data_IF_057208246666
#
_entry.id   IF_057208246666
#
_cell.length_a   1.000
_cell.length_b   1.000
_cell.length_c   1.000
_cell.angle_alpha   90.00
_cell.angle_beta   90.00
_cell.angle_gamma   90.00
#
_symmetry.space_group_name_H-M   'P 1'
#
loop_
_entity.id
_entity.type
_entity.pdbx_description
1 polymer ?
#
# COMPACT_ATOMS: atom_id res chain seq x y z
N UNK A 1 -9.11 -21.45 11.37
CA UNK A 1 -9.46 -20.68 10.36
C UNK A 1 -8.48 -19.65 10.25
N UNK A 2 -7.17 -19.47 8.75
CA UNK A 2 -6.54 -18.91 8.69
C UNK A 2 -6.84 -17.65 8.85
N UNK A 3 -6.34 -16.56 9.34
CA UNK A 3 -6.77 -14.97 9.43
C UNK A 3 -6.01 -14.44 7.75
N UNK A 4 -6.76 -14.09 6.79
CA UNK A 4 -5.78 -13.51 5.60
C UNK A 4 -5.21 -12.07 5.99
N UNK A 5 -3.92 -11.44 5.53
CA UNK A 5 -3.45 -10.64 5.67
C UNK A 5 -4.16 -9.20 5.27
N UNK A 6 -4.24 -8.75 6.47
CA UNK A 6 -4.80 -7.29 6.36
C UNK A 6 -4.40 -6.06 5.03
N UNK A 7 -5.09 -5.69 4.15
CA UNK A 7 -4.41 -4.53 3.58
C UNK A 7 -5.86 -3.70 4.10
N UNK A 8 -5.19 -2.56 3.76
CA UNK A 8 -5.19 -0.74 3.87
C UNK A 8 -5.35 -0.23 2.50
N UNK A 9 -6.59 0.22 1.51
CA UNK A 9 -6.67 1.01 0.03
C UNK A 9 -7.01 2.26 0.60
N UNK A 10 -6.55 2.99 -0.03
CA UNK A 10 -6.53 4.21 -0.17
C UNK A 10 -6.21 5.22 -0.87
N UNK A 11 -7.03 6.22 -1.41
CA UNK A 11 -6.39 7.26 -2.05
C UNK A 11 -5.79 8.70 -1.63
N UNK A 12 -5.41 9.58 -2.61
CA UNK A 12 -5.12 10.71 -1.77
C UNK A 12 -6.34 11.78 -1.68
N UNK A 13 -6.09 12.75 -0.55
CA UNK A 13 -7.13 13.45 -0.38
C UNK A 13 -8.17 14.06 -1.69
N UNK A 14 -7.81 14.35 -2.56
CA UNK A 14 -7.81 15.43 -3.43
C UNK A 14 -8.38 14.82 -4.43
N UNK A 15 -8.53 13.34 -4.65
CA UNK A 15 -8.87 12.70 -5.41
C UNK A 15 -10.45 11.62 -5.44
N UNK A 16 -11.21 12.10 -6.60
CA UNK A 16 -12.17 11.62 -6.22
C UNK A 16 -12.56 10.61 -7.23
N UNK A 17 -11.61 9.54 -7.76
CA UNK A 17 -11.93 8.65 -8.74
C UNK A 17 -12.26 7.21 -7.70
N UNK A 18 -12.80 6.47 -7.89
CA UNK A 18 -13.38 5.05 -7.31
C UNK A 18 -13.43 4.38 -8.07
N UNK A 19 -13.53 3.97 -9.48
CA UNK A 19 -13.68 2.75 -10.44
C UNK A 19 -12.27 1.83 -9.81
N UNK A 20 -10.76 2.80 -9.73
CA UNK A 20 -10.06 1.74 -9.41
C UNK A 20 -9.77 1.49 -8.17
N UNK A 21 -10.32 2.10 -6.91
CA UNK A 21 -10.54 1.65 -5.77
C UNK A 21 -11.19 -0.11 -5.78
N UNK A 22 -12.16 0.01 -6.54
CA UNK A 22 -13.30 -0.87 -6.88
C UNK A 22 -12.40 -2.61 -7.41
N UNK A 23 -11.95 -1.98 -8.44
CA UNK A 23 -11.07 -3.00 -8.65
C UNK A 23 -9.61 -2.97 -8.11
N UNK A 24 -8.91 -2.65 -7.59
CA UNK A 24 -7.75 -3.29 -6.25
C UNK A 24 -8.60 -3.78 -5.58
N UNK A 25 -10.09 -3.69 -4.86
CA UNK A 25 -10.28 -4.43 -3.60
C UNK A 25 -10.70 -5.67 -4.14
N UNK A 26 -11.13 -5.86 -5.33
CA UNK A 26 -11.88 -7.06 -5.60
C UNK A 26 -9.87 -7.50 -6.02
N UNK A 27 -9.26 -7.18 -7.26
CA UNK A 27 -8.28 -7.92 -7.27
C UNK A 27 -7.45 -7.96 -6.11
N UNK A 28 -6.89 -7.36 -4.96
CA UNK A 28 -6.27 -7.53 -3.91
C UNK A 28 -7.11 -9.02 -3.19
N UNK A 29 -8.45 -9.14 -3.30
CA UNK A 29 -8.87 -10.07 -2.55
C UNK A 29 -8.74 -11.41 -3.43
N UNK A 30 -8.92 -11.32 -4.48
CA UNK A 30 -8.39 -12.51 -5.40
C UNK A 30 -6.90 -12.94 -5.04
N UNK A 31 -5.82 -11.83 -4.43
CA UNK A 31 -4.84 -12.65 -4.27
C UNK A 31 -4.47 -12.75 -2.61
N UNK A 32 -5.45 -13.21 -1.86
CA UNK A 32 -5.53 -13.17 -0.44
C UNK A 32 -5.63 -12.45 0.43
N UNK A 33 -5.89 -11.10 0.20
CA UNK A 33 -5.89 -10.40 1.26
C UNK A 33 -7.27 -9.99 1.57
N UNK A 34 -7.37 -9.08 2.84
CA UNK A 34 -8.48 -8.63 3.54
C UNK A 34 -8.07 -7.60 3.50
N UNK A 35 -9.33 -6.68 2.59
CA UNK A 35 -9.00 -5.40 2.01
C UNK A 35 -9.64 -4.79 2.83
N UNK A 36 -9.77 -3.46 3.87
CA UNK A 36 -10.36 -2.43 3.90
C UNK A 36 -10.15 -1.48 3.59
N UNK A 37 -10.77 -1.16 2.86
CA UNK A 37 -11.24 0.35 1.31
C UNK A 37 -11.57 1.56 2.02
N UNK A 38 -10.76 2.66 2.10
CA UNK A 38 -10.92 3.68 2.67
C UNK A 38 -12.12 4.76 2.00
N UNK A 39 -12.34 4.38 0.56
CA UNK A 39 -13.19 4.88 -0.59
C UNK A 39 -12.05 6.36 -0.66
N UNK A 40 -12.82 7.47 -1.72
CA UNK A 40 -12.04 8.50 -2.20
C UNK A 40 -11.77 9.04 -1.71
N UNK A 41 -10.80 10.42 -2.05
CA UNK A 41 -10.74 11.73 -1.18
C UNK A 41 -10.26 11.21 0.08
N UNK A 42 -9.60 10.68 0.18
CA UNK A 42 -8.46 10.01 1.70
C UNK A 42 -7.85 11.03 2.24
N UNK A 43 -8.12 11.39 3.44
CA UNK A 43 -6.98 12.27 4.35
C UNK A 43 -6.42 11.22 5.34
N UNK A 44 -4.98 12.03 4.79
CA UNK A 44 -3.99 11.52 5.69
C UNK A 44 -4.39 11.02 7.33
N UNK A 45 -5.14 12.05 8.28
CA UNK A 45 -5.43 11.18 9.40
C UNK A 45 -6.36 10.41 9.24
N UNK A 46 -7.46 9.77 8.55
CA UNK A 46 -7.96 8.62 8.03
C UNK A 46 -7.36 7.66 8.09
N UNK A 47 -5.96 7.64 7.51
CA UNK A 47 -5.13 6.69 7.09
C UNK A 47 -4.65 6.09 8.38
N UNK A 48 -3.89 7.27 8.64
CA UNK A 48 -3.17 6.94 10.36
C UNK A 48 -4.80 6.61 11.28
N UNK A 49 -5.31 6.77 11.28
CA UNK A 49 -6.82 6.25 12.39
C UNK A 49 -6.97 4.77 12.18
N UNK A 50 -6.66 4.75 10.75
CA UNK A 50 -6.89 3.31 10.19
C UNK A 50 -6.03 2.05 10.74
N UNK A 51 -4.96 2.42 10.43
CA UNK A 51 -3.66 1.96 10.64
C UNK A 51 -3.32 1.86 12.39
N UNK A 52 -4.04 2.58 13.24
CA UNK A 52 -3.83 2.41 14.49
C UNK A 52 -4.95 1.34 14.94
N UNK A 53 -6.25 1.23 14.31
CA UNK A 53 -7.61 0.50 14.31
C UNK A 53 -6.87 -0.85 14.51
N UNK A 54 -6.45 -1.68 13.67
CA UNK A 54 -5.99 -2.94 12.72
C UNK A 54 -4.78 -2.96 12.44
N UNK A 55 -3.57 -4.10 12.82
CA UNK A 55 -2.61 -4.42 12.22
C UNK A 55 -2.68 -4.42 10.71
N UNK A 56 -2.26 -3.57 10.29
CA UNK A 56 -2.27 -3.85 8.60
C UNK A 56 -0.73 -4.37 8.27
N UNK A 57 -0.62 -5.31 6.83
CA UNK A 57 0.32 -5.60 6.26
C UNK A 57 0.78 -5.50 5.00
N UNK A 58 -0.18 -4.18 4.43
CA UNK A 58 0.43 -3.59 3.65
C UNK A 58 -0.70 -2.31 3.58
N UNK A 59 -0.11 -1.47 3.20
CA UNK A 59 -0.99 -0.02 2.91
C UNK A 59 -0.74 0.25 1.44
N UNK A 60 -1.93 0.09 0.14
CA UNK A 60 -2.24 0.58 -1.11
C UNK A 60 -2.59 1.80 -1.15
N UNK A 61 -2.13 2.65 -2.05
CA UNK A 61 -2.43 4.46 -2.37
C UNK A 61 -2.85 4.09 -3.69
N UNK A 62 -3.45 4.04 -4.20
CA UNK A 62 -4.25 4.35 -5.63
C UNK A 62 -4.38 5.92 -5.78
N UNK A 63 -3.62 6.57 -6.90
CA UNK A 63 -4.53 7.83 -7.36
C UNK A 63 -4.23 8.08 -9.24
N UNK A 64 -5.39 8.59 -9.58
CA UNK A 64 -5.03 8.79 -10.77
C UNK A 64 -5.92 9.99 -11.66
N UNK A 65 -5.73 11.36 -10.17
CA UNK A 65 -6.20 12.68 -10.55
C UNK A 65 -4.66 13.39 -10.60
N UNK A 66 -3.82 13.09 -10.62
CA UNK A 66 -2.17 13.45 -10.91
C UNK A 66 -2.01 14.63 -9.58
N UNK A 67 -2.11 14.18 -8.52
CA UNK A 67 -1.95 14.89 -7.15
C UNK A 67 -1.07 13.78 -6.91
N UNK A 68 -1.24 12.58 -6.72
CA UNK A 68 -0.56 11.18 -6.56
C UNK A 68 1.14 11.60 -6.03
N UNK A 69 1.65 12.70 -6.70
CA UNK A 69 3.07 12.71 -6.29
C UNK A 69 2.71 13.64 -4.45
N UNK A 70 2.69 14.82 -5.09
CA UNK A 70 2.62 15.91 -4.17
C UNK A 70 1.96 15.15 -2.50
N UNK A 71 0.96 15.02 -2.93
CA UNK A 71 0.16 14.44 -1.98
C UNK A 71 0.53 12.80 -1.09
N UNK A 72 1.03 12.03 -2.21
CA UNK A 72 1.54 10.49 -1.75
C UNK A 72 3.11 11.19 -0.76
N UNK A 73 3.77 11.69 -1.19
CA UNK A 73 4.70 12.20 -0.34
C UNK A 73 4.28 12.91 1.21
N UNK A 74 3.44 13.59 1.43
CA UNK A 74 3.06 13.76 2.62
C UNK A 74 2.56 12.83 3.57
N UNK A 75 1.76 11.68 2.74
CA UNK A 75 1.18 10.85 3.54
C UNK A 75 2.41 9.86 3.88
N UNK A 76 3.01 9.24 3.06
CA UNK A 76 4.49 8.49 3.41
C UNK A 76 4.80 8.76 4.38
N UNK A 77 5.28 10.46 4.51
CA UNK A 77 6.09 10.94 5.10
C UNK A 77 5.96 10.61 6.65
N UNK A 78 4.34 10.97 6.88
CA UNK A 78 3.70 10.54 8.23
C UNK A 78 3.60 8.98 8.68
N UNK A 79 3.05 8.26 7.61
CA UNK A 79 3.09 6.79 7.81
C UNK A 79 4.55 6.16 8.34
N UNK A 80 5.40 6.83 7.89
CA UNK A 80 6.78 6.04 8.08
C UNK A 80 7.28 6.63 9.76
N UNK A 81 6.84 8.10 9.72
CA UNK A 81 7.36 8.25 11.82
C UNK A 81 6.25 7.54 12.35
N UNK A 82 5.28 6.92 12.01
CA UNK A 82 4.63 5.87 13.12
C UNK A 82 4.40 4.36 12.39
N UNK A 83 4.80 4.25 11.58
CA UNK A 83 4.75 2.46 11.53
C UNK A 83 5.88 3.02 10.66
N UNK A 84 7.00 2.45 10.72
CA UNK A 84 8.46 2.71 10.03
C UNK A 84 8.28 1.51 8.73
N UNK A 85 8.38 0.04 9.42
CA UNK A 85 8.08 -1.20 8.39
C UNK A 85 7.23 -1.30 7.80
N UNK A 86 6.05 -0.49 7.56
CA UNK A 86 4.72 -1.32 7.31
C UNK A 86 5.02 -1.25 5.49
N UNK A 87 5.16 -2.05 4.69
CA UNK A 87 4.61 -2.17 3.56
C UNK A 87 3.76 -1.11 3.04
N UNK A 88 4.16 -0.38 1.93
CA UNK A 88 3.46 0.81 1.22
C UNK A 88 3.94 0.54 -0.08
N UNK A 89 2.90 0.84 -0.63
CA UNK A 89 2.75 0.57 -2.24
C UNK A 89 2.22 2.14 -2.78
N UNK A 90 2.44 2.62 -3.72
CA UNK A 90 1.43 3.93 -4.70
C UNK A 90 1.93 3.33 -6.15
N UNK A 91 0.56 3.88 -6.42
CA UNK A 91 0.45 3.44 -8.47
C UNK A 91 -0.49 4.10 -8.72
N UNK A 92 -0.77 3.97 -10.21
CA UNK A 92 -1.80 4.85 -11.15
C UNK A 92 -1.41 5.93 -11.69
N UNK A 93 -2.37 7.11 -11.70
CA UNK A 93 -1.44 8.38 -12.40
C UNK A 93 -1.37 9.43 -11.59
N UNK A 94 0.37 9.30 -11.28
CA UNK A 94 0.74 10.39 -10.16
C UNK A 94 0.92 12.00 -10.27
N UNK A 95 1.18 12.30 -11.51
CA UNK A 95 1.22 13.49 -12.27
C UNK A 95 0.20 13.76 -13.20
N UNK A 96 0.00 14.90 -13.58
CA UNK A 96 -0.64 15.26 -14.65
C UNK A 96 -0.14 14.75 -16.14
N UNK A 97 1.14 14.31 -16.36
CA UNK A 97 1.30 14.00 -17.42
C UNK A 97 2.08 12.54 -17.00
N UNK A 98 2.53 11.74 -18.00
CA UNK A 98 2.79 10.28 -18.11
C UNK A 98 4.47 10.43 -17.85
N UNK A 99 4.73 11.51 -18.74
CA UNK A 99 6.52 11.34 -18.50
C UNK A 99 6.77 11.77 -17.01
N UNK A 100 6.65 13.28 -16.80
CA UNK A 100 6.39 13.34 -14.93
C UNK A 100 6.05 12.04 -14.01
N UNK A 101 4.79 11.40 -14.54
CA UNK A 101 5.05 10.22 -13.38
C UNK A 101 5.95 9.04 -13.65
N UNK A 102 6.61 8.58 -14.58
CA UNK A 102 8.10 7.98 -14.51
C UNK A 102 8.89 9.01 -13.63
N UNK A 103 9.16 10.07 -13.97
CA UNK A 103 10.29 11.16 -13.54
C UNK A 103 10.29 11.06 -11.74
N UNK A 104 9.33 11.04 -11.27
CA UNK A 104 8.72 11.16 -9.42
C UNK A 104 9.12 10.28 -8.85
N UNK A 105 8.87 8.68 -9.60
CA UNK A 105 8.61 7.24 -8.76
C UNK A 105 10.07 7.04 -8.18
N UNK A 106 11.21 7.57 -8.25
CA UNK A 106 12.26 7.54 -7.17
C UNK A 106 11.94 8.42 -6.16
N UNK A 107 11.90 9.63 -6.16
CA UNK A 107 11.56 10.44 -5.11
C UNK A 107 10.49 10.31 -3.76
N UNK A 108 9.32 9.55 -4.39
CA UNK A 108 8.61 8.61 -3.81
C UNK A 108 8.97 7.25 -3.00
N UNK A 109 10.13 6.67 -3.32
CA UNK A 109 10.53 5.50 -3.23
C UNK A 109 11.72 6.17 -1.73
N UNK A 110 12.40 6.99 -2.12
CA UNK A 110 13.20 7.99 -1.45
C UNK A 110 12.26 8.57 0.00
N UNK A 111 11.69 8.91 -0.20
CA UNK A 111 10.48 9.26 1.02
C UNK A 111 9.73 7.85 1.77
N UNK A 112 9.86 6.66 1.18
CA UNK A 112 9.93 5.45 2.07
C UNK A 112 8.38 4.57 1.43
N UNK A 113 7.85 4.93 0.31
CA UNK A 113 7.34 3.64 -0.36
C UNK A 113 8.29 2.47 -0.63
N UNK A 114 7.62 1.61 -0.44
CA UNK A 114 8.73 0.28 -1.05
C UNK A 114 8.94 -0.31 -2.70
N UNK A 115 7.66 0.28 -3.08
CA UNK A 115 7.33 0.43 -4.44
C UNK A 115 6.31 1.16 -5.21
N UNK A 116 6.65 1.69 -6.63
CA UNK A 116 5.09 2.62 -6.91
C UNK A 116 5.03 1.92 -8.55
N UNK A 117 3.91 1.98 -8.89
CA UNK A 117 3.58 0.67 -9.97
C UNK A 117 2.66 1.87 -10.50
N UNK A 118 3.46 2.17 -12.11
CA UNK A 118 2.79 3.11 -12.90
C UNK A 118 3.16 2.41 -14.43
N UNK A 119 2.26 3.11 -15.15
CA UNK A 119 2.20 2.64 -16.99
C UNK A 119 1.44 1.34 -16.69
N UNK A 120 2.05 0.96 -17.99
CA UNK A 120 0.72 -0.44 -18.69
C UNK A 120 1.15 -1.61 -17.95
N UNK A 121 2.09 -1.37 -17.49
CA UNK A 121 2.76 -3.29 -16.39
C UNK A 121 2.34 -3.35 -15.04
N UNK A 122 1.91 -1.96 -14.75
CA UNK A 122 1.64 -1.59 -13.49
C UNK A 122 1.17 -2.94 -12.29
N UNK A 123 -0.42 -3.29 -13.17
CA UNK A 123 -0.95 -4.43 -12.39
C UNK A 123 -0.02 -5.89 -12.54
N UNK A 124 0.79 -6.25 -13.50
CA UNK A 124 1.77 -7.35 -13.52
C UNK A 124 2.89 -7.62 -12.87
N UNK A 125 3.54 -6.08 -12.50
CA UNK A 125 4.71 -5.76 -11.47
C UNK A 125 4.23 -5.74 -10.15
N UNK A 126 2.86 -5.58 -10.10
CA UNK A 126 2.55 -5.71 -8.45
C UNK A 126 1.78 -6.94 -8.02
N UNK A 127 1.47 -7.47 -9.22
CA UNK A 127 1.31 -9.35 -8.52
C UNK A 127 2.52 -9.84 -8.09
N UNK A 128 3.39 -9.58 -8.80
CA UNK A 128 5.16 -10.05 -8.38
C UNK A 128 5.62 -9.83 -7.59
N UNK A 129 4.99 -8.50 -6.85
CA UNK A 129 5.68 -7.40 -5.68
C UNK A 129 4.49 -8.34 -4.36
N UNK A 130 3.42 -8.52 -4.91
CA UNK A 130 2.56 -9.44 -3.77
C UNK A 130 3.41 -10.44 -3.36
N UNK A 131 3.64 -11.81 -4.74
CA UNK A 131 4.40 -13.14 -4.38
C UNK A 131 5.08 -12.81 -3.69
N UNK A 132 6.74 -11.86 -3.61
CA UNK A 132 7.42 -11.85 -2.88
C UNK A 132 6.77 -11.32 -1.17
N UNK A 133 5.90 -10.84 -0.97
CA UNK A 133 5.80 -10.01 0.42
C UNK A 133 5.07 -11.79 1.15
N UNK A 134 4.23 -12.33 0.33
CA UNK A 134 3.87 -13.87 0.75
C UNK A 134 5.22 -14.88 1.13
N UNK A 135 6.32 -14.80 0.19
CA UNK A 135 7.03 -15.55 0.25
C UNK A 135 8.49 -14.96 1.54
N UNK A 136 7.99 -13.85 2.12
CA UNK A 136 8.76 -13.67 3.58
C UNK A 136 8.08 -14.07 4.39
N UNK A 137 8.36 -14.98 5.29
CA UNK A 137 8.08 -15.79 6.08
C UNK A 137 7.60 -14.51 7.38
N UNK A 138 6.42 -14.84 8.19
CA UNK A 138 6.40 -13.98 9.37
C UNK A 138 7.25 -14.38 10.29
N UNK A 139 8.50 -13.73 10.30
CA UNK A 139 9.51 -13.52 11.95
C UNK A 139 9.34 -13.63 12.99
N UNK A 140 7.48 -13.62 13.61
CA UNK A 140 7.49 -13.66 14.89
C UNK A 140 6.90 -15.10 15.19
N UNK A 141 6.33 -15.94 13.28
CA UNK A 141 6.58 -17.05 14.02
C UNK A 141 7.53 -17.86 14.38
N UNK A 142 8.75 -17.86 13.90
CA UNK A 142 9.83 -18.29 13.88
C UNK A 142 10.28 -18.03 15.52
N UNK A 143 10.14 -17.06 16.19
CA UNK A 143 10.43 -16.81 17.55
C UNK A 143 9.32 -17.41 18.20
N UNK A 144 8.20 -17.76 18.52
CA UNK A 144 7.32 -18.63 18.78
C UNK A 144 7.25 -20.21 19.12
N UNK A 145 8.12 -20.64 17.90
CA UNK A 145 8.41 -22.29 17.94
C UNK A 145 9.60 -22.15 18.46
N UNK A 146 10.79 -21.10 18.62
CA UNK A 146 11.92 -20.93 19.12
C UNK A 146 11.48 -21.77 20.90
N UNK A 147 10.85 -20.80 21.81
CA UNK A 147 10.53 -20.66 23.03
C UNK A 147 10.10 -22.09 23.60
N UNK A 148 8.89 -22.70 22.48
CA UNK A 148 8.49 -23.95 22.77
C UNK A 148 9.43 -25.38 23.05
N UNK A 149 10.32 -25.01 22.36
CA UNK A 149 11.67 -25.73 22.08
C UNK A 149 12.82 -25.77 23.27
N UNK A 150 12.30 -25.89 24.64
CA UNK A 150 13.51 -25.22 26.21
C UNK A 150 12.05 -26.04 27.07
N UNK A 151 12.18 -27.12 26.94
CA UNK A 151 11.31 -28.08 27.58
C UNK A 151 12.56 -28.95 28.28
#
# INVERSE_FOLDING_TARGET
MKTLPHCLLATVESDSHMWNLVYLQLWLGEHGLNVKNLGSCTPVGTVLSALQQRRTQLLVVSSVNGHGYSQGLELIRQVRRLHPHLPCVIGGKLTTSEDETLAVRQSLIDAGYNQVFVGPDAIDTFSRYLGSLHAQPDADSVLANSVASWG
#
